data_IF_330016340625
#
_entry.id   IF_330016340625
#
_cell.length_a   1.000
_cell.length_b   1.000
_cell.length_c   1.000
_cell.angle_alpha   90.00
_cell.angle_beta   90.00
_cell.angle_gamma   90.00
#
_symmetry.space_group_name_H-M   'P 1'
#
loop_
_entity.id
_entity.type
_entity.pdbx_description
1 polymer ?
#
# COMPACT_ATOMS: atom_id res chain seq x y z
N UNK A 1 -7.99 -14.25 38.38
CA UNK A 1 -8.37 -12.76 38.60
C UNK A 1 -7.52 -12.03 36.79
N UNK A 2 -6.54 -13.04 36.00
CA UNK A 2 -6.18 -12.76 34.72
C UNK A 2 -7.20 -12.88 33.47
N UNK A 3 -8.65 -14.13 34.05
CA UNK A 3 -9.34 -14.45 33.33
C UNK A 3 -10.81 -13.25 32.64
N UNK A 4 -10.51 -12.02 33.43
CA UNK A 4 -11.64 -10.93 33.04
C UNK A 4 -11.65 -10.59 31.89
N UNK A 5 -12.01 -11.56 31.05
CA UNK A 5 -13.48 -10.92 29.58
C UNK A 5 -12.99 -10.02 28.57
N UNK A 6 -13.42 -10.82 26.99
CA UNK A 6 -12.52 -10.56 25.95
C UNK A 6 -13.29 -9.20 26.03
N UNK A 7 -14.87 -8.72 26.65
CA UNK A 7 -15.47 -7.63 26.60
C UNK A 7 -14.75 -6.35 27.02
N UNK A 8 -14.02 -6.87 28.26
CA UNK A 8 -13.34 -5.53 29.24
C UNK A 8 -11.98 -5.09 27.50
N UNK A 9 -11.38 -6.16 27.11
CA UNK A 9 -10.37 -5.61 26.15
C UNK A 9 -11.06 -5.31 24.92
N UNK A 10 -12.40 -4.92 25.04
CA UNK A 10 -12.66 -4.35 23.31
C UNK A 10 -13.38 -3.15 24.06
N UNK A 11 -13.06 -2.90 25.10
CA UNK A 11 -13.75 -1.41 25.91
C UNK A 11 -11.90 -0.79 25.95
N UNK A 12 -10.42 -1.61 25.81
CA UNK A 12 -9.53 -0.83 25.88
C UNK A 12 -8.88 -0.27 24.89
N UNK A 13 -8.82 1.41 25.41
CA UNK A 13 -8.18 2.44 24.37
C UNK A 13 -6.98 1.70 23.32
N UNK A 14 -7.11 1.82 22.08
CA UNK A 14 -6.22 1.77 21.27
C UNK A 14 -4.78 1.40 21.73
N UNK A 15 -4.49 2.50 22.61
CA UNK A 15 -3.03 2.61 23.13
C UNK A 15 -2.51 1.42 23.86
N UNK A 16 -3.50 0.76 24.72
CA UNK A 16 -3.21 -0.20 25.76
C UNK A 16 -3.29 -1.12 25.15
N UNK A 17 -3.13 -2.02 23.83
CA UNK A 17 -3.19 -3.27 23.02
C UNK A 17 -2.16 -3.81 22.85
N UNK A 18 -1.28 -2.53 22.41
CA UNK A 18 0.59 -3.22 22.78
C UNK A 18 1.28 -3.37 23.85
N UNK A 19 0.89 -3.12 25.06
CA UNK A 19 1.27 -3.08 26.32
C UNK A 19 0.82 -4.61 26.97
N UNK A 20 -0.47 -4.89 26.53
CA UNK A 20 -1.64 -6.11 26.78
C UNK A 20 -0.86 -6.99 26.03
N UNK A 21 -0.61 -7.23 24.58
CA UNK A 21 -0.10 -7.72 24.13
C UNK A 21 1.26 -8.36 24.51
N UNK A 22 2.38 -7.77 24.83
CA UNK A 22 3.65 -7.81 25.50
C UNK A 22 3.67 -8.83 26.93
N UNK A 23 2.76 -7.98 27.73
CA UNK A 23 2.39 -8.69 28.74
C UNK A 23 1.99 -10.06 28.90
N UNK A 24 0.62 -10.77 28.25
CA UNK A 24 0.42 -11.58 28.06
C UNK A 24 1.12 -12.89 27.27
N UNK A 25 2.28 -12.25 26.18
CA UNK A 25 3.24 -12.61 25.65
C UNK A 25 4.60 -13.48 26.77
N UNK A 26 4.79 -12.28 27.96
CA UNK A 26 5.22 -12.89 29.01
C UNK A 26 4.89 -13.53 29.68
N UNK A 27 3.56 -14.23 29.67
CA UNK A 27 2.94 -14.77 30.96
C UNK A 27 2.88 -16.31 29.93
N UNK A 28 2.63 -16.18 28.38
CA UNK A 28 2.76 -17.23 27.79
C UNK A 28 4.19 -17.86 28.25
N UNK A 29 5.04 -17.42 28.04
CA UNK A 29 6.60 -18.05 28.26
C UNK A 29 6.69 -18.31 29.97
N UNK A 30 5.47 -18.20 30.73
CA UNK A 30 5.84 -18.95 31.95
C UNK A 30 6.79 -20.52 32.27
N UNK A 31 6.72 -20.77 33.09
CA UNK A 31 7.03 -21.82 33.07
C UNK A 31 5.71 -22.83 33.75
N UNK A 32 5.03 -21.79 33.98
CA UNK A 32 3.37 -22.79 34.89
C UNK A 32 2.57 -22.61 33.77
N UNK A 33 2.21 -24.01 33.49
CA UNK A 33 1.78 -24.46 32.50
C UNK A 33 0.11 -23.98 32.21
N UNK A 34 0.05 -23.43 33.55
CA UNK A 34 -1.83 -23.13 33.68
C UNK A 34 -1.50 -21.58 33.56
N UNK A 35 -0.91 -20.92 33.99
CA UNK A 35 -0.71 -19.65 33.50
C UNK A 35 -0.05 -19.15 32.17
N UNK A 36 0.67 -20.40 31.86
CA UNK A 36 0.94 -20.09 30.01
C UNK A 36 0.10 -20.87 29.25
N UNK A 37 -0.84 -21.39 28.96
CA UNK A 37 -2.04 -21.96 28.29
C UNK A 37 -3.23 -20.94 28.90
N UNK A 38 -3.65 -20.63 29.70
CA UNK A 38 -4.35 -19.29 29.75
C UNK A 38 -3.92 -18.08 29.10
N UNK A 39 -2.76 -17.59 28.78
CA UNK A 39 -2.31 -16.31 28.43
C UNK A 39 -2.48 -17.00 27.21
N UNK A 40 -2.08 -17.41 26.70
CA UNK A 40 -2.17 -18.44 25.19
C UNK A 40 -3.47 -18.30 24.66
N UNK A 41 -3.96 -18.68 25.37
CA UNK A 41 -5.70 -18.70 25.00
C UNK A 41 -5.57 -16.78 25.18
N UNK A 42 -5.74 -15.91 25.56
CA UNK A 42 -5.86 -14.91 25.43
C UNK A 42 -5.32 -14.21 24.42
N UNK A 43 -4.40 -14.18 24.26
CA UNK A 43 -3.61 -13.78 22.75
C UNK A 43 -4.19 -14.49 21.76
N UNK A 44 -4.31 -15.77 21.91
CA UNK A 44 -5.29 -16.35 20.53
C UNK A 44 -6.42 -15.08 20.22
N UNK A 45 -7.55 -15.06 21.39
CA UNK A 45 -8.51 -14.20 20.91
C UNK A 45 -8.52 -12.80 20.81
N UNK A 46 -6.90 -11.79 21.77
CA UNK A 46 -7.13 -10.79 21.20
C UNK A 46 -6.50 -10.16 20.06
N UNK A 47 -5.74 -11.30 19.19
CA UNK A 47 -5.45 -11.57 17.99
C UNK A 47 -7.02 -11.23 16.53
N UNK A 48 -7.67 -12.81 17.73
CA UNK A 48 -8.66 -12.88 16.50
C UNK A 48 -9.67 -11.68 16.76
N UNK A 49 -9.63 -11.01 17.63
CA UNK A 49 -10.55 -9.55 18.18
C UNK A 49 -9.99 -8.33 16.85
N UNK A 50 -8.36 -7.84 17.35
CA UNK A 50 -7.99 -6.87 16.54
C UNK A 50 -7.68 -7.03 15.09
N UNK A 51 -7.96 -8.68 14.23
CA UNK A 51 -7.97 -8.47 13.29
C UNK A 51 -6.56 -8.55 12.63
N UNK A 52 -6.44 -9.55 11.43
CA UNK A 52 -5.26 -9.79 11.10
C UNK A 52 -4.87 -8.44 10.58
N UNK A 53 -5.18 -7.86 9.77
CA UNK A 53 -4.59 -6.66 9.22
C UNK A 53 -4.03 -5.74 10.28
N UNK A 54 -4.99 -5.46 11.13
CA UNK A 54 -4.25 -3.96 11.96
C UNK A 54 -3.27 -4.94 12.95
N UNK A 55 -3.03 -5.42 13.59
CA UNK A 55 -2.22 -6.66 13.90
C UNK A 55 -0.93 -6.71 13.23
N UNK A 56 -1.12 -7.05 12.01
CA UNK A 56 0.03 -6.49 10.88
C UNK A 56 1.19 -5.55 10.96
N UNK A 57 -0.03 -4.60 11.24
CA UNK A 57 0.59 -3.33 11.18
C UNK A 57 0.97 -2.68 12.36
N UNK A 58 0.59 -3.42 13.70
CA UNK A 58 1.37 -3.36 15.03
C UNK A 58 2.63 -4.04 15.37
N UNK A 59 2.54 -5.38 14.25
CA UNK A 59 3.53 -5.55 14.76
C UNK A 59 5.23 -4.97 14.81
N UNK A 60 5.24 -4.08 14.04
CA UNK A 60 6.44 -3.15 14.03
C UNK A 60 6.52 -2.13 15.41
N UNK A 61 5.48 -1.86 16.10
CA UNK A 61 5.59 -1.34 17.53
C UNK A 61 5.40 -2.19 18.34
N UNK A 62 5.33 -3.53 18.38
CA UNK A 62 5.46 -4.60 19.48
C UNK A 62 6.68 -5.14 19.11
N UNK A 63 7.43 -5.35 18.33
CA UNK A 63 9.02 -5.60 17.70
C UNK A 63 9.78 -5.14 19.25
N UNK A 64 9.34 -3.50 18.94
CA UNK A 64 10.17 -2.36 19.12
C UNK A 64 9.89 -2.37 21.18
N UNK A 65 8.71 -2.68 21.57
CA UNK A 65 8.21 -2.55 22.73
C UNK A 65 9.03 -4.22 23.22
N UNK A 66 9.31 -5.17 22.78
CA UNK A 66 9.96 -6.30 22.71
C UNK A 66 10.78 -6.44 22.86
N UNK A 67 11.71 -5.41 22.40
CA UNK A 67 13.53 -5.28 22.17
C UNK A 67 13.60 -4.63 23.98
N UNK A 68 12.84 -3.85 24.59
CA UNK A 68 12.96 -3.55 25.39
C UNK A 68 12.42 -3.77 26.27
N UNK A 69 11.78 -5.15 26.56
CA UNK A 69 11.14 -5.95 27.63
C UNK A 69 11.97 -7.52 27.54
N UNK A 70 11.44 -8.41 28.78
CA UNK A 70 12.26 -8.71 29.40
C UNK A 70 12.83 -10.11 28.78
N UNK A 71 13.79 -10.16 28.54
CA UNK A 71 14.81 -11.79 28.79
C UNK A 71 16.40 -11.22 29.22
N UNK A 72 16.71 -11.31 29.76
CA UNK A 72 18.64 -11.00 30.12
C UNK A 72 19.45 -11.79 28.63
N UNK A 73 20.07 -11.04 27.75
CA UNK A 73 20.57 -11.56 26.52
C UNK A 73 22.05 -12.52 27.11
N UNK A 74 22.10 -14.09 26.40
CA UNK A 74 22.94 -14.60 26.10
C UNK A 74 22.83 -15.92 26.88
N UNK A 75 21.61 -16.08 27.71
CA UNK A 75 21.13 -17.28 28.29
C UNK A 75 19.91 -18.43 26.91
N UNK A 76 20.67 -19.72 26.65
CA UNK A 76 19.95 -20.76 26.18
C UNK A 76 18.32 -20.50 26.60
N UNK A 77 17.38 -20.76 25.78
CA UNK A 77 16.19 -21.00 25.49
C UNK A 77 15.33 -22.33 25.07
N UNK A 78 14.44 -22.95 25.59
CA UNK A 78 13.91 -23.80 24.77
C UNK A 78 12.25 -23.46 25.37
N UNK A 79 12.01 -22.99 23.99
CA UNK A 79 10.18 -23.14 23.82
C UNK A 79 9.22 -24.49 24.03
N UNK A 80 8.53 -24.12 25.11
CA UNK A 80 7.18 -25.69 25.09
C UNK A 80 6.47 -25.81 24.31
N UNK A 81 6.74 -27.01 23.58
CA UNK A 81 5.98 -27.72 22.33
C UNK A 81 4.33 -27.17 22.32
N UNK A 82 4.17 -26.90 24.06
CA UNK A 82 2.51 -26.16 23.72
C UNK A 82 2.43 -25.36 23.63
N UNK A 83 3.12 -24.43 23.18
CA UNK A 83 3.10 -22.43 23.49
C UNK A 83 2.05 -22.50 22.19
N UNK A 84 1.37 -21.75 21.71
CA UNK A 84 0.36 -21.16 20.60
C UNK A 84 1.72 -20.52 19.51
N UNK A 85 1.15 -21.02 18.71
CA UNK A 85 2.28 -20.14 17.41
C UNK A 85 2.33 -19.08 17.12
N UNK A 86 0.91 -18.27 17.96
CA UNK A 86 1.32 -16.62 17.79
C UNK A 86 2.29 -15.88 19.63
N UNK A 87 1.99 -16.70 20.13
CA UNK A 87 3.31 -16.54 21.04
C UNK A 87 4.26 -16.99 20.90
N UNK A 88 4.48 -18.01 20.13
CA UNK A 88 5.65 -17.98 19.68
C UNK A 88 6.72 -16.90 18.61
N UNK A 89 5.35 -16.37 17.61
CA UNK A 89 5.81 -15.70 16.57
C UNK A 89 6.08 -14.38 17.59
N UNK A 90 5.27 -13.87 18.48
CA UNK A 90 5.90 -12.81 19.58
C UNK A 90 7.08 -13.03 20.23
N UNK A 91 7.08 -13.99 20.85
CA UNK A 91 8.48 -14.84 21.29
C UNK A 91 9.80 -14.53 20.65
N UNK A 92 9.98 -14.47 19.18
CA UNK A 92 10.62 -13.92 17.65
C UNK A 92 11.18 -12.58 18.26
N UNK A 93 10.27 -11.56 19.00
CA UNK A 93 10.48 -10.47 18.83
C UNK A 93 11.61 -10.01 20.12
N UNK A 94 11.70 -10.97 20.82
CA UNK A 94 12.71 -10.77 22.26
C UNK A 94 14.24 -10.28 21.93
N UNK A 95 14.84 -9.35 22.65
CA UNK A 95 15.79 -9.13 22.91
C UNK A 95 17.02 -10.49 22.84
N UNK A 96 16.63 -11.38 23.49
CA UNK A 96 17.60 -12.68 23.58
C UNK A 96 17.59 -13.33 22.46
N UNK A 97 18.72 -13.17 21.50
CA UNK A 97 18.85 -13.97 20.60
C UNK A 97 18.53 -15.56 20.47
N UNK A 98 18.99 -16.05 21.32
CA UNK A 98 18.57 -17.44 21.64
C UNK A 98 17.05 -17.65 21.43
N UNK A 99 16.63 -17.40 22.36
CA UNK A 99 15.27 -17.02 22.15
C UNK A 99 14.45 -17.02 20.72
N UNK A 100 15.28 -15.80 20.01
CA UNK A 100 14.60 -15.53 18.89
C UNK A 100 14.97 -16.61 17.58
N UNK A 101 16.14 -17.21 17.69
CA UNK A 101 16.49 -18.63 16.84
C UNK A 101 15.68 -19.37 17.24
N UNK A 102 15.20 -20.10 18.58
CA UNK A 102 14.22 -20.86 19.08
C UNK A 102 12.95 -20.79 18.47
N UNK A 103 12.52 -19.54 18.62
CA UNK A 103 11.02 -19.14 18.10
C UNK A 103 11.15 -19.36 16.51
N UNK A 104 12.24 -19.08 15.67
CA UNK A 104 11.95 -18.74 14.64
C UNK A 104 12.00 -20.30 14.13
N UNK A 105 13.05 -21.35 14.58
CA UNK A 105 12.89 -22.69 13.97
C UNK A 105 11.73 -23.65 14.18
N UNK A 106 10.70 -23.24 15.79
CA UNK A 106 9.83 -23.37 15.53
C UNK A 106 8.10 -23.12 15.18
N UNK A 107 8.50 -21.84 14.49
CA UNK A 107 7.65 -21.21 13.51
C UNK A 107 7.79 -21.85 11.97
N UNK A 108 8.76 -22.27 11.37
CA UNK A 108 9.28 -23.23 9.92
C UNK A 108 8.61 -24.59 10.77
N UNK A 109 9.19 -25.33 11.62
CA UNK A 109 8.71 -26.65 11.46
C UNK A 109 7.10 -26.90 12.00
N UNK A 110 6.33 -25.76 12.28
CA UNK A 110 4.77 -25.72 12.23
C UNK A 110 4.08 -26.27 10.97
N UNK A 111 5.09 -25.31 10.42
CA UNK A 111 4.76 -25.46 8.19
C UNK A 111 3.01 -24.79 8.37
N UNK A 112 2.47 -23.89 9.12
CA UNK A 112 1.57 -23.05 9.18
C UNK A 112 2.16 -21.77 8.10
N UNK A 113 0.66 -21.45 7.26
CA UNK A 113 1.02 -20.11 6.53
C UNK A 113 0.70 -18.63 7.39
N UNK A 114 0.50 -19.09 8.94
CA UNK A 114 -0.13 -17.67 9.55
C UNK A 114 1.38 -16.83 10.37
N UNK A 115 2.61 -17.82 9.73
CA UNK A 115 4.58 -17.78 10.90
C UNK A 115 4.58 -16.59 9.82
N UNK A 116 4.17 -16.39 8.32
CA UNK A 116 4.75 -15.24 7.32
C UNK A 116 5.20 -14.32 7.97
N UNK A 117 3.96 -13.46 8.35
CA UNK A 117 4.39 -12.37 9.10
C UNK A 117 5.44 -11.94 10.05
N UNK A 118 5.60 -12.69 11.02
CA UNK A 118 6.95 -12.89 11.72
C UNK A 118 8.14 -13.22 11.09
N UNK A 119 8.10 -14.16 10.29
CA UNK A 119 9.42 -14.56 9.34
C UNK A 119 9.64 -13.42 8.51
N UNK A 120 8.89 -12.74 7.88
CA UNK A 120 8.98 -11.24 7.15
C UNK A 120 9.90 -9.92 8.38
N UNK A 121 9.12 -10.16 9.56
CA UNK A 121 9.86 -9.14 9.99
C UNK A 121 11.11 -9.56 10.60
N UNK A 122 11.65 -11.00 10.93
CA UNK A 122 13.04 -10.96 11.16
C UNK A 122 14.37 -11.15 9.88
N UNK A 123 13.65 -10.57 8.72
CA UNK A 123 14.50 -10.24 7.34
C UNK A 123 15.49 -9.03 7.62
N UNK A 124 14.84 -8.40 8.65
CA UNK A 124 15.41 -7.27 9.31
C UNK A 124 16.46 -6.69 10.78
N UNK A 125 16.63 -8.31 11.15
CA UNK A 125 16.92 -8.59 12.57
C UNK A 125 18.42 -8.37 12.66
N UNK A 126 19.21 -7.74 13.85
CA UNK A 126 20.32 -7.23 13.58
C UNK A 126 21.17 -8.39 13.83
N UNK A 127 21.33 -9.68 14.51
CA UNK A 127 21.88 -10.75 14.29
C UNK A 127 22.04 -11.65 12.39
N UNK A 128 23.06 -11.77 12.08
CA UNK A 128 22.84 -12.76 10.77
C UNK A 128 22.24 -13.86 10.62
N UNK A 129 23.11 -14.11 11.55
CA UNK A 129 22.20 -16.01 11.61
C UNK A 129 20.85 -16.33 11.46
N UNK A 130 20.38 -14.90 12.50
CA UNK A 130 18.75 -15.29 12.65
C UNK A 130 18.01 -14.37 11.18
N UNK A 131 19.00 -13.33 10.64
CA UNK A 131 18.30 -13.08 9.17
C UNK A 131 17.72 -14.25 8.29
N UNK A 132 19.48 -14.99 7.77
CA UNK A 132 19.20 -16.22 7.10
C UNK A 132 18.34 -17.44 7.65
N UNK A 133 18.04 -17.78 8.73
CA UNK A 133 17.33 -19.11 9.63
C UNK A 133 16.07 -18.10 8.83
N UNK A 134 15.59 -16.97 9.47
CA UNK A 134 14.27 -16.55 8.69
C UNK A 134 13.81 -16.79 7.35
N UNK A 135 14.84 -16.10 6.43
CA UNK A 135 14.85 -16.28 5.01
C UNK A 135 14.90 -18.15 4.37
N UNK A 136 15.58 -19.04 5.07
CA UNK A 136 15.63 -20.19 4.92
C UNK A 136 13.93 -20.63 5.23
N UNK A 137 13.28 -20.23 6.31
CA UNK A 137 12.30 -20.58 6.88
C UNK A 137 10.75 -20.24 5.95
N UNK A 138 11.07 -18.44 5.46
CA UNK A 138 9.99 -18.38 4.35
C UNK A 138 9.94 -19.02 3.20
N UNK A 139 11.06 -19.35 2.94
CA UNK A 139 11.56 -19.87 1.25
C UNK A 139 10.96 -21.17 1.61
N UNK A 140 11.00 -21.97 2.69
CA UNK A 140 10.78 -23.11 3.42
C UNK A 140 8.90 -23.45 3.13
N UNK A 141 8.40 -22.74 4.03
CA UNK A 141 6.79 -22.24 4.29
C UNK A 141 6.09 -21.74 2.20
N UNK A 142 6.94 -21.25 1.98
CA UNK A 142 5.92 -20.88 0.84
C UNK A 142 6.45 -22.22 -0.56
N UNK A 143 8.02 -22.89 -0.26
CA UNK A 143 8.01 -24.12 -1.25
C UNK A 143 6.75 -25.58 -1.22
N UNK A 144 6.50 -25.61 0.30
CA UNK A 144 5.81 -26.53 0.88
C UNK A 144 4.51 -26.27 0.50
N UNK A 145 3.76 -25.02 0.27
CA UNK A 145 2.63 -24.92 -0.61
C UNK A 145 1.95 -23.59 -1.78
N UNK A 146 3.09 -23.50 -2.28
CA UNK A 146 3.29 -22.52 -3.61
C UNK A 146 2.75 -21.61 -3.66
N UNK A 147 0.68 -22.60 -4.01
CA UNK A 147 -0.23 -22.46 -4.47
C UNK A 147 -1.25 -22.21 -3.94
N UNK A 148 -0.76 -22.17 -2.52
CA UNK A 148 -1.70 -21.93 -1.60
C UNK A 148 -2.72 -21.13 -1.25
N UNK A 149 -4.01 -20.85 -1.06
CA UNK A 149 -4.91 -19.77 -1.12
C UNK A 149 -4.44 -19.28 0.35
N UNK A 150 -4.38 -19.79 1.05
CA UNK A 150 -4.07 -19.65 2.47
C UNK A 150 -2.54 -18.71 2.31
N UNK A 151 -1.76 -18.91 1.60
CA UNK A 151 -0.45 -18.32 1.31
C UNK A 151 -0.60 -16.95 0.92
N UNK A 152 -1.46 -17.00 -0.03
CA UNK A 152 -1.60 -15.64 -0.52
C UNK A 152 -2.19 -14.92 -0.17
N UNK A 153 -3.10 -15.22 0.61
CA UNK A 153 -4.07 -14.20 1.46
C UNK A 153 -3.23 -13.57 2.60
N UNK A 154 -2.25 -14.91 3.10
CA UNK A 154 -0.89 -14.21 4.30
C UNK A 154 -0.53 -13.17 3.78
N UNK A 155 0.11 -13.72 2.46
CA UNK A 155 0.92 -12.92 1.73
C UNK A 155 0.51 -10.90 1.24
N UNK A 156 -0.72 -11.10 1.23
CA UNK A 156 -1.76 -9.80 1.16
C UNK A 156 -1.69 -9.15 1.94
N UNK A 157 -2.35 -9.73 3.44
CA UNK A 157 -2.09 -9.03 4.33
C UNK A 157 -1.19 -8.65 4.89
N UNK A 158 0.16 -9.12 4.58
CA UNK A 158 1.84 -9.09 4.87
C UNK A 158 2.13 -8.05 3.92
N UNK A 159 1.34 -7.11 3.04
CA UNK A 159 1.80 -6.06 2.08
C UNK A 159 2.97 -4.99 3.03
N UNK A 160 2.02 -4.64 4.06
CA UNK A 160 2.60 -3.71 5.01
C UNK A 160 3.75 -4.05 5.52
N UNK A 161 4.03 -5.03 5.80
CA UNK A 161 5.31 -5.65 6.38
C UNK A 161 6.61 -5.58 5.26
N UNK A 162 6.33 -6.16 3.80
CA UNK A 162 7.03 -6.36 2.70
C UNK A 162 7.55 -4.83 2.29
N UNK A 163 6.53 -3.85 2.96
CA UNK A 163 6.86 -2.32 2.33
C UNK A 163 7.70 -2.05 3.29
N UNK A 164 7.76 -2.16 4.91
CA UNK A 164 8.79 -2.00 5.85
C UNK A 164 10.07 -2.68 5.48
N UNK A 165 9.84 -3.75 4.77
CA UNK A 165 11.57 -4.50 4.28
C UNK A 165 12.41 -3.72 3.52
N UNK A 166 11.30 -2.84 2.39
CA UNK A 166 12.09 -2.75 1.11
C UNK A 166 12.88 -1.46 1.64
N UNK A 167 12.34 -0.74 2.84
CA UNK A 167 13.36 0.63 3.52
C UNK A 167 14.55 -0.08 4.27
N UNK A 168 14.81 -1.29 4.14
CA UNK A 168 15.81 -2.04 5.45
C UNK A 168 16.90 -1.82 4.45
N UNK A 169 17.99 -1.74 4.95
CA UNK A 169 19.62 -1.87 3.88
C UNK A 169 20.04 -3.13 4.18
N UNK A 170 19.28 -3.86 5.48
CA UNK A 170 19.58 -5.13 5.92
C UNK A 170 19.23 -6.31 4.72
N UNK A 171 17.91 -5.56 3.97
CA UNK A 171 17.29 -6.71 3.43
C UNK A 171 17.06 -6.53 1.65
N UNK A 172 18.80 -5.61 1.55
CA UNK A 172 19.00 -5.13 0.17
C UNK A 172 19.43 -6.80 -0.72
N UNK A 173 20.45 -7.73 0.31
CA UNK A 173 20.51 -8.68 -0.69
C UNK A 173 19.53 -10.07 -0.86
N UNK A 174 18.07 -9.60 -0.28
CA UNK A 174 16.97 -10.38 -0.63
C UNK A 174 16.18 -10.00 -1.24
N UNK A 175 15.68 -8.03 -1.92
CA UNK A 175 15.13 -7.84 -2.39
C UNK A 175 14.49 -8.40 -3.74
N UNK A 176 15.15 -9.26 -4.39
CA UNK A 176 14.57 -10.05 -6.03
C UNK A 176 13.38 -10.82 -5.01
N UNK A 177 13.89 -10.98 -4.48
CA UNK A 177 13.09 -12.13 -3.33
C UNK A 177 11.46 -11.68 -2.72
N UNK A 178 11.74 -10.52 -2.29
CA UNK A 178 10.65 -9.63 -1.36
C UNK A 178 9.75 -8.81 -2.98
N UNK A 179 10.53 -8.68 -3.58
CA UNK A 179 9.86 -8.33 -4.81
C UNK A 179 8.87 -9.51 -5.86
N UNK A 180 9.37 -10.57 -5.42
CA UNK A 180 8.81 -11.29 -6.30
C UNK A 180 7.43 -12.05 -5.60
N UNK A 181 7.46 -11.65 -3.63
CA UNK A 181 6.50 -11.94 -2.64
C UNK A 181 5.37 -10.98 -2.95
N UNK A 182 5.98 -9.46 -3.25
CA UNK A 182 5.12 -8.58 -3.25
C UNK A 182 4.36 -8.94 -4.54
N UNK A 183 4.96 -9.41 -5.75
CA UNK A 183 3.93 -9.23 -6.93
C UNK A 183 3.16 -10.42 -6.81
N UNK A 184 3.07 -11.71 -6.19
CA UNK A 184 2.00 -12.80 -5.72
C UNK A 184 1.44 -12.27 -5.01
N UNK A 185 1.59 -11.10 -3.50
CA UNK A 185 0.60 -10.86 -2.96
C UNK A 185 -0.55 -9.83 -3.52
N UNK A 186 -0.04 -9.01 -4.62
CA UNK A 186 -0.65 -7.89 -5.81
C UNK A 186 -1.74 -8.41 -6.56
N UNK A 187 -0.53 -9.42 -6.91
CA UNK A 187 -1.58 -10.47 -8.02
C UNK A 187 -2.96 -11.04 -7.40
N UNK A 188 -2.94 -11.33 -5.88
CA UNK A 188 -3.84 -12.10 -5.64
C UNK A 188 -4.77 -11.34 -5.07
N UNK A 189 -4.63 -10.00 -4.46
CA UNK A 189 -5.35 -9.07 -4.14
C UNK A 189 -4.60 -7.96 -4.04
N UNK A 190 -5.55 -7.35 -5.74
CA UNK A 190 -4.81 -5.95 -6.18
C UNK A 190 -5.73 -4.75 -5.35
N UNK A 191 -6.77 -5.15 -5.01
CA UNK A 191 -7.89 -3.83 -4.36
C UNK A 191 -7.16 -3.71 -3.49
N UNK A 192 -6.79 -4.71 -2.39
CA UNK A 192 -6.06 -4.27 -0.95
C UNK A 192 -5.14 -3.40 -1.14
N UNK A 193 -4.23 -4.24 -1.99
CA UNK A 193 -2.88 -3.25 -2.06
C UNK A 193 -2.98 -1.77 -2.75
N UNK A 194 -4.08 -1.31 -3.56
CA UNK A 194 -4.21 0.07 -3.71
C UNK A 194 -4.91 0.48 -2.73
N UNK A 195 -5.58 0.03 -2.37
CA UNK A 195 -6.38 0.55 -0.57
C UNK A 195 -5.57 1.38 0.28
N UNK A 196 -4.52 0.33 0.19
CA UNK A 196 -3.07 0.30 0.88
C UNK A 196 -2.61 1.73 0.49
N UNK A 197 -2.07 2.50 -0.71
CA UNK A 197 -1.48 2.96 -1.32
C UNK A 197 -2.22 4.41 -1.15
N UNK A 198 -3.75 4.15 -1.16
CA UNK A 198 -4.67 5.32 -1.36
C UNK A 198 -4.63 5.29 0.17
N UNK A 199 -4.49 5.02 0.98
CA UNK A 199 -4.81 5.05 2.25
C UNK A 199 -3.47 6.17 3.21
N UNK A 200 -3.06 6.92 2.38
CA UNK A 200 -1.92 8.05 2.80
C UNK A 200 -0.57 7.25 4.18
N UNK A 201 -0.99 5.87 3.89
CA UNK A 201 -0.15 5.18 5.00
C UNK A 201 1.69 5.40 4.02
N UNK A 202 2.07 6.25 3.82
CA UNK A 202 3.62 6.74 3.69
C UNK A 202 3.77 5.81 2.24
N UNK A 203 2.94 5.68 1.72
CA UNK A 203 3.60 4.40 0.45
C UNK A 203 4.63 4.57 -0.23
N UNK A 204 5.64 4.10 -0.24
CA UNK A 204 6.72 3.64 -0.87
C UNK A 204 6.53 4.26 -2.37
N UNK A 205 6.95 4.85 -2.89
CA UNK A 205 7.35 5.15 -5.10
C UNK A 205 7.62 3.58 -5.47
N UNK A 206 8.27 2.65 -4.58
CA UNK A 206 8.65 1.56 -4.82
C UNK A 206 7.49 0.39 -4.65
N UNK A 207 6.26 1.11 -4.15
CA UNK A 207 5.18 -0.16 -3.77
C UNK A 207 4.39 0.50 -4.65
N UNK A 208 4.24 1.77 -5.10
CA UNK A 208 3.35 2.18 -6.56
C UNK A 208 3.98 1.54 -7.82
N UNK A 209 4.88 2.01 -7.58
CA UNK A 209 6.10 1.08 -8.86
C UNK A 209 5.82 -0.67 -9.19
N UNK A 210 5.54 -1.09 -8.17
CA UNK A 210 5.00 -2.57 -8.25
C UNK A 210 3.67 -2.72 -8.71
N UNK A 211 2.84 -1.74 -8.00
CA UNK A 211 1.47 -2.25 -8.67
C UNK A 211 1.60 -1.70 -9.94
N UNK A 212 1.86 -0.53 -10.20
CA UNK A 212 1.99 0.01 -11.96
C UNK A 212 2.28 -1.53 -12.67
N UNK A 213 3.12 -2.55 -11.95
CA UNK A 213 3.65 -3.87 -12.77
C UNK A 213 3.00 -4.65 -12.71
N UNK A 214 2.57 -4.78 -11.65
CA UNK A 214 1.78 -6.31 -11.40
C UNK A 214 0.14 -6.36 -11.37
N UNK A 215 -0.42 -5.20 -10.79
CA UNK A 215 -2.17 -5.07 -10.57
C UNK A 215 -2.13 -5.65 -12.10
N UNK A 216 -3.81 -6.27 -11.88
CA UNK A 216 -4.69 -6.06 -13.62
C UNK A 216 -4.93 -4.82 -13.57
N UNK A 217 -5.52 -4.52 -14.60
CA UNK A 217 -5.18 -3.01 -14.91
C UNK A 217 -6.69 -2.21 -14.89
N UNK A 218 -8.09 -3.04 -14.53
CA UNK A 218 -8.95 -2.56 -13.59
C UNK A 218 -9.28 -2.25 -12.48
N UNK A 219 -7.91 -2.18 -12.07
CA UNK A 219 -7.43 -1.92 -10.72
C UNK A 219 -6.55 -0.29 -10.57
N UNK A 220 -6.34 -0.21 -12.10
CA UNK A 220 -5.37 1.58 -12.05
C UNK A 220 -6.03 2.74 -11.54
N UNK A 221 -7.79 2.44 -12.14
CA UNK A 221 -8.69 3.53 -12.23
C UNK A 221 -8.21 4.83 -11.18
N UNK A 222 -8.35 4.36 -9.65
CA UNK A 222 -8.42 4.82 -8.24
C UNK A 222 -6.91 5.38 -8.13
N UNK A 223 -5.99 4.99 -8.99
CA UNK A 223 -4.67 4.94 -8.66
C UNK A 223 -4.47 6.83 -9.22
N UNK A 224 -4.91 6.99 -10.61
CA UNK A 224 -5.33 8.45 -11.39
C UNK A 224 -5.85 9.33 -10.46
N UNK A 225 -6.70 9.61 -9.57
CA UNK A 225 -7.08 10.47 -8.39
C UNK A 225 -6.24 10.69 -7.50
N UNK A 226 -5.28 9.63 -7.27
CA UNK A 226 -4.49 10.00 -5.61
C UNK A 226 -3.93 11.04 -5.62
N UNK A 227 -3.38 11.15 -4.19
CA UNK A 227 -3.06 12.59 -3.81
C UNK A 227 -1.50 13.27 -4.49
N UNK A 228 -0.57 11.67 -4.75
CA UNK A 228 0.67 12.00 -5.33
C UNK A 228 0.39 11.99 -6.42
N UNK A 229 1.57 12.95 -7.37
CA UNK A 229 1.11 12.90 -8.76
C UNK A 229 2.52 12.04 -9.33
N UNK A 230 3.11 11.43 -8.85
CA UNK A 230 3.87 10.75 -9.57
C UNK A 230 3.37 9.14 -9.59
N UNK A 231 2.87 8.67 -8.32
CA UNK A 231 2.31 7.59 -7.96
C UNK A 231 0.66 7.59 -9.22
N UNK A 232 0.03 8.76 -10.01
CA UNK A 232 -0.99 8.85 -10.44
C UNK A 232 -0.15 8.95 -11.92
N UNK A 233 1.14 9.33 -12.27
CA UNK A 233 1.31 9.02 -13.50
C UNK A 233 2.13 7.67 -13.99
N UNK A 234 2.31 7.09 -13.02
CA UNK A 234 2.91 5.34 -12.74
C UNK A 234 1.82 5.09 -13.27
N UNK A 235 0.78 5.62 -12.67
CA UNK A 235 -0.75 3.97 -13.09
C UNK A 235 -0.55 4.45 -14.65
N UNK A 236 -0.74 6.00 -14.91
CA UNK A 236 -1.23 6.16 -16.64
C UNK A 236 -0.39 5.67 -17.64
N UNK A 237 0.85 5.56 -16.93
CA UNK A 237 1.98 4.73 -17.48
C UNK A 237 1.77 3.86 -18.32
N UNK A 238 1.47 2.62 -17.14
CA UNK A 238 0.82 1.47 -17.18
C UNK A 238 0.03 1.14 -18.16
N UNK A 239 -1.18 1.98 -17.71
CA UNK A 239 -2.41 2.09 -18.76
C UNK A 239 -2.39 2.35 -20.33
N UNK A 240 -1.20 2.88 -20.36
CA UNK A 240 -0.73 3.35 -21.59
C UNK A 240 -0.06 1.77 -22.20
N UNK A 241 0.96 1.38 -21.14
CA UNK A 241 1.93 0.52 -21.97
C UNK A 241 0.82 -0.74 -21.64
N UNK A 242 -0.14 -0.93 -21.43
CA UNK A 242 -1.28 -1.84 -21.46
C UNK A 242 -1.98 -2.06 -22.49
N UNK A 243 -2.32 -0.87 -23.22
CA UNK A 243 -3.40 -0.56 -24.09
C UNK A 243 -2.79 -0.69 -25.51
N UNK A 244 -1.51 -0.50 -25.41
CA UNK A 244 -0.58 -1.07 -26.79
C UNK A 244 -0.55 -2.69 -27.19
N UNK A 245 -0.60 -3.78 -25.85
CA UNK A 245 -0.97 -4.93 -26.08
C UNK A 245 -2.25 -6.24 -26.00
N UNK A 246 -3.07 -5.34 -25.17
CA UNK A 246 -4.73 -5.75 -24.94
C UNK A 246 -5.47 -5.16 -25.19
N UNK A 247 -6.97 -5.38 -24.93
CA UNK A 247 -8.05 -4.59 -25.27
C UNK A 247 -8.10 -3.74 -24.07
N UNK A 248 -8.43 -2.82 -24.08
CA UNK A 248 -8.85 -1.66 -23.08
C UNK A 248 -9.97 -1.97 -22.11
N UNK A 249 -11.06 -2.39 -23.00
CA UNK A 249 -12.51 -3.17 -22.54
C UNK A 249 -11.85 -4.53 -20.82
N UNK A 250 -10.82 -4.87 -21.14
CA UNK A 250 -9.93 -5.98 -20.36
C UNK A 250 -9.90 -5.09 -19.32
N UNK A 251 -9.33 -3.51 -19.19
CA UNK A 251 -9.03 -3.15 -17.71
C UNK A 251 -10.27 -2.43 -17.44
N UNK A 252 -11.34 -2.72 -17.78
CA UNK A 252 -12.62 -1.63 -17.61
C UNK A 252 -12.39 -0.13 -18.34
N UNK A 253 -12.11 0.27 -19.38
CA UNK A 253 -11.77 0.94 -19.81
C UNK A 253 -12.78 1.20 -21.29
N UNK A 254 -13.25 1.34 -21.40
CA UNK A 254 -14.36 1.04 -22.70
C UNK A 254 -14.65 2.32 -23.25
N UNK A 255 -14.16 3.44 -22.58
CA UNK A 255 -13.60 4.83 -23.31
C UNK A 255 -12.71 5.34 -23.37
N UNK A 256 -11.70 5.06 -24.00
CA UNK A 256 -10.11 5.75 -23.58
C UNK A 256 -10.00 7.03 -23.59
N UNK A 257 -11.05 7.63 -24.50
CA UNK A 257 -11.32 9.16 -25.38
C UNK A 257 -11.69 9.73 -23.97
N UNK A 258 -12.81 9.31 -23.63
CA UNK A 258 -13.53 9.69 -22.11
C UNK A 258 -12.22 9.91 -20.88
N UNK A 259 -11.81 9.26 -20.65
CA UNK A 259 -10.91 7.91 -19.77
C UNK A 259 -9.55 9.44 -20.36
N UNK A 260 -9.24 10.11 -21.08
CA UNK A 260 -8.60 10.90 -21.71
C UNK A 260 -9.06 12.66 -21.25
N UNK A 261 -10.02 12.84 -21.13
CA UNK A 261 -11.44 13.64 -20.83
C UNK A 261 -10.80 13.96 -19.52
N UNK A 262 -11.44 12.96 -18.59
CA UNK A 262 -11.30 13.24 -17.42
C UNK A 262 -10.45 13.17 -16.56
N UNK A 263 -8.63 12.79 -17.26
CA UNK A 263 -7.74 13.36 -16.67
C UNK A 263 -6.91 14.67 -17.12
N UNK A 264 -7.99 15.51 -18.59
CA UNK A 264 -8.21 17.06 -18.43
C UNK A 264 -8.32 18.18 -17.15
N UNK A 265 -9.47 17.07 -16.27
CA UNK A 265 -9.67 17.98 -14.95
C UNK A 265 -8.63 17.17 -14.24
N UNK A 266 -7.78 16.98 -13.82
CA UNK A 266 -7.09 16.26 -13.11
C UNK A 266 -6.37 17.79 -12.15
N UNK A 267 -6.26 17.35 -10.99
CA UNK A 267 -5.32 18.44 -10.35
C UNK A 267 -4.17 18.52 -10.65
N UNK A 268 -3.64 16.75 -10.96
CA UNK A 268 -2.02 17.05 -11.56
C UNK A 268 -1.35 17.40 -12.69
N UNK A 269 -0.63 18.74 -12.82
CA UNK A 269 -0.46 18.87 -14.00
C UNK A 269 0.03 17.82 -14.66
N UNK A 270 0.90 17.20 -14.41
CA UNK A 270 2.08 16.28 -15.50
C UNK A 270 0.89 15.12 -16.00
N UNK A 271 -0.05 14.96 -15.34
CA UNK A 271 -0.87 14.20 -16.38
C UNK A 271 -2.12 14.50 -17.02
N UNK A 272 -2.14 15.94 -16.61
CA UNK A 272 -2.63 16.88 -17.84
C UNK A 272 -2.05 16.52 -19.04
N UNK A 273 -0.57 17.01 -18.71
CA UNK A 273 0.20 17.28 -19.99
C UNK A 273 0.33 16.00 -20.96
N UNK A 274 0.22 14.82 -20.52
CA UNK A 274 0.49 13.66 -20.55
C UNK A 274 -1.06 13.02 -21.47
N UNK A 275 -2.46 13.02 -20.46
CA UNK A 275 -3.29 12.87 -21.62
C UNK A 275 -3.61 13.70 -22.64
N UNK A 276 -2.88 15.17 -22.44
CA UNK A 276 -3.23 15.83 -23.51
C UNK A 276 -2.52 15.23 -24.79
N UNK A 277 -1.24 14.86 -24.71
CA UNK A 277 -0.17 14.32 -25.30
C UNK A 277 -0.67 13.76 -26.29
N UNK A 278 -1.46 12.26 -25.28
CA UNK A 278 -1.84 10.95 -25.88
C UNK A 278 -3.06 11.25 -26.63
N UNK A 279 -3.70 12.11 -26.26
CA UNK A 279 -5.30 12.43 -26.87
C UNK A 279 -4.75 12.93 -28.48
N UNK A 280 -3.37 13.94 -28.44
CA UNK A 280 -3.38 14.46 -29.71
C UNK A 280 -2.56 13.74 -30.64
N UNK A 281 -1.67 12.85 -30.27
CA UNK A 281 -0.97 11.72 -30.60
C UNK A 281 -1.53 9.86 -31.14
N UNK A 282 -2.94 9.94 -30.19
CA UNK A 282 -3.63 8.97 -30.96
C UNK A 282 -4.84 9.55 -31.86
N UNK A 283 -5.64 8.79 -32.79
CA UNK A 283 -6.61 8.63 -33.52
C UNK A 283 -7.81 9.07 -32.22
N UNK A 284 -8.06 9.16 -31.40
CA UNK A 284 -8.86 9.00 -30.53
C UNK A 284 -9.41 10.43 -30.55
N UNK A 285 -9.72 11.50 -31.34
CA UNK A 285 -10.87 12.07 -31.27
C UNK A 285 -11.58 12.03 -32.23
N UNK A 286 -12.98 12.03 -31.73
CA UNK A 286 -13.97 12.05 -32.60
C UNK A 286 -14.53 12.75 -33.97
N UNK A 287 -13.35 13.82 -33.92
CA UNK A 287 -13.58 14.86 -35.00
C UNK A 287 -12.83 16.20 -34.90
N UNK A 288 -11.74 16.35 -35.57
CA UNK A 288 -11.05 17.67 -35.72
C UNK A 288 -11.68 19.10 -34.65
N UNK A 289 -12.42 19.06 -34.67
CA UNK A 289 -13.43 20.30 -33.76
C UNK A 289 -13.23 20.05 -32.68
N UNK A 290 -13.38 18.87 -32.71
CA UNK A 290 -13.06 18.25 -30.71
C UNK A 290 -11.94 18.83 -30.07
N UNK A 291 -10.91 18.45 -30.89
CA UNK A 291 -9.39 18.56 -30.60
C UNK A 291 -9.18 20.18 -30.74
N UNK A 292 -9.71 21.25 -31.44
CA UNK A 292 -9.80 22.25 -31.46
C UNK A 292 -10.26 23.18 -30.25
N UNK A 293 -11.76 22.62 -29.79
CA UNK A 293 -12.20 23.07 -28.57
C UNK A 293 -11.78 22.78 -27.35
N UNK A 294 -10.74 21.13 -27.40
CA UNK A 294 -10.02 20.99 -25.70
C UNK A 294 -8.68 22.01 -26.25
N UNK A 295 -8.10 21.62 -26.92
CA UNK A 295 -6.90 22.99 -26.67
C UNK A 295 -7.14 24.21 -26.85
N UNK A 296 -8.54 24.75 -27.17
CA UNK A 296 -8.96 26.68 -26.83
C UNK A 296 -8.96 26.69 -24.88
N UNK A 297 -9.42 24.99 -24.65
CA UNK A 297 -9.99 25.59 -23.36
C UNK A 297 -8.60 25.05 -22.88
N UNK A 298 -7.78 24.35 -23.44
CA UNK A 298 -5.91 24.24 -22.51
C UNK A 298 -5.79 25.62 -22.49
N UNK A 299 -5.39 26.14 -23.35
CA UNK A 299 -4.64 27.74 -23.40
C UNK A 299 -4.95 28.48 -22.21
N UNK A 300 -5.87 28.04 -21.58
CA UNK A 300 -6.36 29.27 -20.14
C UNK A 300 -6.07 28.33 -19.32
N UNK A 301 -5.48 27.13 -19.26
CA UNK A 301 -5.19 26.31 -17.80
C UNK A 301 -4.05 27.46 -17.07
N UNK A 302 -4.17 27.55 -15.48
CA UNK A 302 -3.24 27.77 -14.69
C UNK A 302 -1.73 27.31 -14.65
N UNK A 303 -1.94 26.17 -15.42
CA UNK A 303 -0.33 25.69 -15.21
C UNK A 303 0.29 25.71 -16.86
N UNK A 304 1.33 26.75 -16.73
CA UNK A 304 2.18 26.61 -17.79
C UNK A 304 2.77 25.31 -19.13
N UNK A 305 3.00 24.54 -18.32
CA UNK A 305 2.87 23.23 -19.25
C UNK A 305 1.96 22.85 -20.00
N UNK A 306 0.90 22.97 -19.57
CA UNK A 306 -0.73 22.69 -19.99
C UNK A 306 -0.65 23.93 -21.42
N UNK A 307 -0.40 25.19 -21.29
CA UNK A 307 -0.78 26.02 -21.96
C UNK A 307 0.40 26.21 -23.27
N UNK A 308 1.53 25.39 -22.72
CA UNK A 308 2.57 25.46 -23.44
C UNK A 308 2.17 24.41 -24.74
N UNK A 309 1.84 23.31 -24.21
CA UNK A 309 1.00 21.80 -25.15
C UNK A 309 0.22 22.34 -25.95
N UNK A 310 -0.81 23.47 -25.29
CA UNK A 310 -1.75 23.72 -26.19
C UNK A 310 -1.78 24.47 -27.45
N UNK A 311 -0.52 25.51 -27.09
CA UNK A 311 0.00 27.22 -27.86
C UNK A 311 0.46 25.63 -29.34
N UNK A 312 1.81 24.63 -28.33
CA UNK A 312 2.14 23.39 -29.67
C UNK A 312 1.05 22.91 -31.01
N UNK A 313 -0.45 22.60 -30.11
CA UNK A 313 -1.35 22.11 -30.64
C UNK A 313 -1.99 22.65 -31.71
N UNK A 314 -2.19 24.41 -30.93
CA UNK A 314 -2.80 25.32 -32.06
C UNK A 314 -2.19 26.19 -33.20
N UNK A 315 -0.81 25.32 -33.55
CA UNK A 315 0.49 25.63 -34.23
C UNK A 315 -0.54 26.15 -36.04
N UNK A 316 -0.77 27.54 -36.50
CA UNK A 316 -1.40 27.62 -37.14
C UNK A 316 -2.70 28.77 -37.29
N UNK A 317 -3.07 28.32 -36.19
CA UNK A 317 -4.52 29.22 -35.56
C UNK A 317 -3.71 30.29 -35.08
N UNK A 318 -4.88 31.55 -35.16
CA UNK A 318 -4.48 33.04 -34.38
C UNK A 318 -4.97 32.76 -33.10
N UNK A 319 -3.95 32.49 -31.79
CA UNK A 319 -4.04 32.17 -31.09
C UNK A 319 -3.87 33.42 -30.01
N UNK A 320 -3.31 34.47 -30.63
CA UNK A 320 -3.94 35.81 -30.34
C UNK A 320 -5.54 36.04 -30.18
N UNK A 321 -6.28 36.03 -31.71
CA UNK A 321 -7.23 36.26 -31.31
C UNK A 321 -8.07 35.50 -30.07
N UNK A 322 -8.22 33.83 -30.26
CA UNK A 322 -8.52 33.54 -29.26
C UNK A 322 -8.46 33.88 -27.52
N UNK A 323 -7.07 34.55 -27.14
CA UNK A 323 -7.21 35.37 -25.96
C UNK A 323 -8.17 36.41 -25.94
N UNK A 324 -7.86 36.92 -27.16
CA UNK A 324 -8.70 38.22 -27.51
C UNK A 324 -10.15 38.15 -27.20
N UNK A 325 -10.60 37.22 -27.78
CA UNK A 325 -12.27 36.83 -27.49
C UNK A 325 -12.48 36.29 -26.06
N UNK A 326 -11.75 35.31 -25.44
CA UNK A 326 -11.98 35.01 -24.22
C UNK A 326 -11.92 36.17 -23.00
N UNK A 327 -11.01 37.09 -23.26
CA UNK A 327 -11.10 38.60 -22.82
C UNK A 327 -12.37 39.36 -22.71
N UNK A 328 -13.20 39.62 -23.60
CA UNK A 328 -14.27 40.31 -24.37
C UNK A 328 -15.79 39.37 -23.67
N UNK A 329 -15.40 37.72 -23.60
CA UNK A 329 -16.65 37.31 -23.06
C UNK A 329 -16.28 37.12 -20.91
N UNK A 330 -14.72 37.30 -20.49
CA UNK A 330 -14.59 37.87 -19.38
C UNK A 330 -15.12 38.87 -18.63
N UNK A 331 -15.23 40.17 -20.02
CA UNK A 331 -15.33 41.24 -20.10
C UNK A 331 -17.09 41.24 -19.48
N UNK A 332 -17.91 40.86 -20.37
CA UNK A 332 -19.24 40.83 -20.21
C UNK A 332 -19.37 40.41 -19.46
N UNK A 333 -19.40 39.03 -18.49
CA UNK A 333 -19.62 38.22 -17.61
C UNK A 333 -19.43 39.24 -16.29
N UNK A 334 -18.11 39.85 -15.84
CA UNK A 334 -18.03 40.68 -15.13
C UNK A 334 -19.06 41.81 -15.13
N UNK A 335 -18.89 42.08 -16.01
CA UNK A 335 -20.65 43.21 -16.42
C UNK A 335 -21.48 42.90 -15.86
N UNK A 336 -21.93 41.97 -16.28
CA UNK A 336 -23.41 40.88 -15.68
C UNK A 336 -23.49 40.61 -13.93
N UNK A 337 -22.17 40.61 -13.38
CA UNK A 337 -21.80 40.06 -11.78
C UNK A 337 -21.96 41.31 -11.58
N UNK A 338 -21.52 42.36 -11.98
CA UNK A 338 -21.81 44.01 -11.04
C UNK A 338 -23.15 44.16 -11.08
N UNK A 339 -24.15 44.08 -12.44
CA UNK A 339 -25.29 44.31 -11.95
C UNK A 339 -26.00 43.26 -11.35
N UNK A 340 -25.52 42.37 -11.17
CA UNK A 340 -26.84 41.65 -10.00
C UNK A 340 -26.21 41.94 -8.57
N UNK A 341 -25.19 42.49 -8.37
CA UNK A 341 -24.53 42.83 -7.30
C UNK A 341 -24.80 44.04 -6.60
N UNK A 342 -25.36 44.79 -7.56
CA UNK A 342 -25.86 46.52 -7.31
C UNK A 342 -27.41 46.25 -7.21
N UNK A 343 -27.85 45.14 -7.74
CA UNK A 343 -29.95 45.01 -7.85
C UNK A 343 -29.93 44.14 -6.57
N UNK A 344 -29.08 43.94 -6.01
CA UNK A 344 -29.17 42.79 -4.51
C UNK A 344 -29.49 43.59 -3.30
N UNK A 345 -28.17 45.37 -3.67
CA UNK A 345 -28.43 46.19 -2.59
C UNK A 345 -29.09 47.29 -2.29
N UNK A 346 -30.42 47.10 -3.47
CA UNK A 346 -31.49 47.94 -3.69
C UNK A 346 -32.60 47.44 -3.39
#
# INVERSE_FOLDING_TARGET
MILQTIDECATLPDSALPSLTVELTLLALSDDLSISEGASKQLERTFAFVGKQRLTQELGNLEQLFRNSWCPPGERFVLSEKLALKAVGLASFARNGYLREEAIRRLIESGDSSVIPFLLLRLRDWVVPIRELALQGLQTVLQSKASDALILEELSDSLPLLFLLERSPKCSASMDFLSDLCRRAVQYDSKSAIDLVLSDVQCSRWLAKRLSQYCLADSFLPLLHCRDAEIALLAFDSILSMSSSSNLCDLGIDDFSALLRQLFLSKHTELRVEALRHYFSGSFASSEEELAELAKESLFSERGGVRALAHYLLKGENVEMLYRTRLQELSLKLEQFEAVKVGARG
#
